data_IF_072250541793
#
_entry.id   IF_072250541793
#
_cell.length_a   1.000
_cell.length_b   1.000
_cell.length_c   1.000
_cell.angle_alpha   90.00
_cell.angle_beta   90.00
_cell.angle_gamma   90.00
#
_symmetry.space_group_name_H-M   'P 1'
#
loop_
_entity.id
_entity.type
_entity.pdbx_description
1 polymer ?
#
# COMPACT_ATOMS: atom_id res chain seq x y z
N UNK A 1 -7.98 7.70 29.41
CA UNK A 1 -6.80 7.51 28.85
C UNK A 1 -6.19 8.61 27.96
N UNK A 2 -4.89 9.13 28.75
CA UNK A 2 -4.12 10.52 28.56
C UNK A 2 -3.09 10.03 27.27
N UNK A 3 -2.69 10.88 26.33
CA UNK A 3 -1.58 10.50 25.85
C UNK A 3 -0.49 11.42 25.90
N UNK A 4 0.78 11.13 25.69
CA UNK A 4 1.94 12.24 25.75
C UNK A 4 2.07 12.29 24.24
N UNK A 5 1.94 13.26 23.32
CA UNK A 5 2.48 13.56 21.93
C UNK A 5 3.71 13.32 21.79
N UNK A 6 4.55 13.69 22.89
CA UNK A 6 6.21 13.37 22.44
C UNK A 6 6.74 12.26 22.63
N UNK A 7 5.78 11.62 23.20
CA UNK A 7 6.38 9.61 22.86
C UNK A 7 5.57 9.00 21.62
N UNK A 8 4.64 9.54 20.97
CA UNK A 8 4.33 8.85 19.74
C UNK A 8 5.50 8.41 18.42
N UNK A 9 5.70 7.41 18.10
CA UNK A 9 6.51 7.11 17.06
C UNK A 9 5.78 6.22 16.01
N UNK A 10 4.64 6.27 15.85
CA UNK A 10 4.13 5.96 14.97
C UNK A 10 2.94 6.75 15.02
N UNK A 11 1.82 7.02 13.25
CA UNK A 11 1.05 7.78 13.15
C UNK A 11 -0.28 7.05 13.11
N UNK A 12 -0.09 5.68 13.24
CA UNK A 12 -1.30 5.06 12.60
C UNK A 12 -1.92 4.58 13.99
N UNK A 13 -3.19 4.10 14.06
CA UNK A 13 -4.02 3.26 14.84
C UNK A 13 -4.83 2.17 14.41
N UNK A 14 -4.16 1.21 15.08
CA UNK A 14 -4.87 -0.13 14.98
C UNK A 14 -5.70 -0.84 16.25
N UNK A 15 -6.52 -1.72 16.40
CA UNK A 15 -7.45 -1.93 17.34
C UNK A 15 -8.73 -2.96 16.71
N UNK A 16 -8.93 -3.93 17.38
CA UNK A 16 -10.44 -5.10 17.45
C UNK A 16 -11.18 -4.36 17.70
N UNK A 17 -12.56 -4.94 17.30
CA UNK A 17 -14.06 -4.83 17.37
C UNK A 17 -14.78 -5.68 17.23
N UNK A 18 -16.01 -6.58 18.57
CA UNK A 18 -16.63 -7.15 18.21
C UNK A 18 -18.15 -7.14 18.96
N UNK A 19 -18.57 -6.85 17.67
CA UNK A 19 -20.39 -6.53 18.25
C UNK A 19 -21.56 -7.00 17.72
N UNK A 20 -22.30 -7.36 18.38
CA UNK A 20 -23.80 -7.49 17.29
C UNK A 20 -24.86 -6.41 17.74
N UNK A 21 -23.99 -4.94 18.31
CA UNK A 21 -24.91 -3.74 17.66
C UNK A 21 -25.00 -3.21 16.48
N UNK A 22 -25.50 -2.93 15.70
CA UNK A 22 -25.92 -1.90 14.69
C UNK A 22 -25.22 -0.53 14.47
N UNK A 23 -25.43 0.09 15.78
CA UNK A 23 -25.23 1.47 16.09
C UNK A 23 -24.23 1.80 17.15
N UNK A 24 -23.16 2.44 16.71
CA UNK A 24 -22.43 3.02 18.66
C UNK A 24 -21.17 3.97 18.06
N UNK A 25 -20.77 4.18 19.15
CA UNK A 25 -19.55 5.37 18.96
C UNK A 25 -18.08 4.16 19.71
N UNK A 26 -17.31 4.17 19.09
CA UNK A 26 -16.00 3.30 19.10
C UNK A 26 -15.11 4.59 19.48
N UNK A 27 -14.64 5.29 18.65
CA UNK A 27 -13.64 6.58 19.51
C UNK A 27 -14.59 7.81 18.83
N UNK A 28 -14.04 8.51 19.82
CA UNK A 28 -14.93 10.26 19.97
C UNK A 28 -13.55 11.15 20.47
N UNK A 29 -12.74 12.13 19.70
CA UNK A 29 -12.21 12.82 20.22
C UNK A 29 -12.94 14.40 19.53
N UNK A 30 -12.73 15.35 20.87
CA UNK A 30 -13.18 16.65 20.56
C UNK A 30 -12.21 17.79 21.07
N UNK A 31 -12.03 19.18 20.52
CA UNK A 31 -11.44 20.05 21.37
C UNK A 31 -12.89 20.96 21.82
N UNK A 32 -14.14 21.13 21.32
CA UNK A 32 -15.54 21.67 21.38
C UNK A 32 -16.54 21.03 20.98
N UNK A 33 -17.11 20.08 21.99
CA UNK A 33 -18.22 19.55 21.62
C UNK A 33 -19.27 19.80 20.76
N UNK A 34 -19.61 21.18 20.60
CA UNK A 34 -20.45 21.70 19.82
C UNK A 34 -20.22 21.95 18.23
N UNK A 35 -18.72 22.02 18.17
CA UNK A 35 -18.41 22.92 16.93
C UNK A 35 -16.85 22.12 16.37
N UNK A 36 -16.34 21.55 17.13
CA UNK A 36 -15.52 20.97 16.56
C UNK A 36 -14.94 18.96 17.32
N UNK A 37 -15.15 18.26 16.66
CA UNK A 37 -15.20 16.81 16.89
C UNK A 37 -14.85 16.11 15.72
N UNK A 38 -14.67 14.83 16.38
CA UNK A 38 -14.99 13.60 14.86
C UNK A 38 -15.26 12.61 16.21
N UNK A 39 -15.55 11.88 15.14
CA UNK A 39 -16.10 10.02 15.90
C UNK A 39 -16.00 8.80 14.80
N UNK A 40 -15.34 7.87 15.04
CA UNK A 40 -15.46 6.82 14.56
C UNK A 40 -16.52 5.98 15.22
N UNK A 41 -17.48 5.17 14.53
CA UNK A 41 -19.02 5.10 14.88
C UNK A 41 -19.08 3.22 13.73
N UNK A 42 -20.40 2.97 14.62
CA UNK A 42 -21.06 1.96 13.34
C UNK A 42 -22.15 2.75 13.33
N UNK A 43 -22.93 2.74 12.25
CA UNK A 43 -24.40 2.88 11.77
C UNK A 43 -24.63 1.69 10.71
N UNK A 44 -25.95 1.10 10.87
CA UNK A 44 -26.06 0.10 9.84
C UNK A 44 -25.31 -1.01 10.10
N UNK A 45 -24.87 -1.55 11.01
CA UNK A 45 -23.26 -2.38 11.23
C UNK A 45 -22.59 -1.76 10.73
N UNK A 46 -22.11 -1.01 9.64
CA UNK A 46 -20.96 -0.42 9.04
C UNK A 46 -20.43 0.55 9.74
N UNK A 47 -18.93 0.66 9.56
CA UNK A 47 -17.85 1.67 10.20
C UNK A 47 -18.24 2.96 9.18
N UNK A 48 -18.43 4.06 9.94
CA UNK A 48 -19.19 5.51 9.45
C UNK A 48 -17.47 6.37 10.31
N UNK A 49 -17.31 7.25 9.52
CA UNK A 49 -16.28 8.33 9.82
C UNK A 49 -17.32 9.33 10.05
N UNK A 50 -17.35 10.22 11.05
CA UNK A 50 -17.96 11.78 11.55
C UNK A 50 -17.14 12.66 11.62
N UNK A 51 -16.90 13.89 10.68
CA UNK A 51 -16.10 14.89 11.09
C UNK A 51 -16.56 16.69 11.39
N UNK A 52 -16.75 16.76 12.47
CA UNK A 52 -17.21 18.19 12.27
C UNK A 52 -16.14 19.50 12.62
N UNK A 53 -16.17 20.23 11.65
CA UNK A 53 -15.29 21.41 11.88
C UNK A 53 -15.95 22.71 11.79
N UNK A 54 -15.19 23.89 12.04
CA UNK A 54 -16.06 25.03 11.54
C UNK A 54 -15.94 25.38 10.03
N UNK A 55 -15.45 24.83 9.07
CA UNK A 55 -15.44 24.39 7.87
C UNK A 55 -15.74 23.40 6.88
N UNK A 56 -15.78 22.11 7.64
CA UNK A 56 -16.19 21.24 7.23
C UNK A 56 -17.07 20.28 8.28
N UNK A 57 -17.91 19.69 7.45
CA UNK A 57 -19.22 18.07 7.78
C UNK A 57 -18.93 17.16 7.15
N UNK A 58 -18.15 16.63 7.45
CA UNK A 58 -18.80 15.17 6.52
C UNK A 58 -18.67 13.90 7.36
N UNK A 59 -19.52 13.50 6.59
CA UNK A 59 -19.71 11.73 7.40
C UNK A 59 -19.64 11.00 6.47
N UNK A 60 -18.79 9.74 6.76
CA UNK A 60 -18.41 8.40 5.63
C UNK A 60 -18.42 8.03 6.31
N UNK A 61 -19.43 7.22 5.27
CA UNK A 61 -19.82 5.36 5.83
C UNK A 61 -19.53 4.18 4.79
N UNK A 62 -18.42 3.46 5.47
CA UNK A 62 -18.14 2.56 4.33
C UNK A 62 -17.70 1.45 4.57
N UNK A 63 -17.37 0.14 4.04
CA UNK A 63 -16.98 -1.15 4.28
C UNK A 63 -17.86 -1.97 4.60
N UNK A 64 -17.42 -3.23 5.37
CA UNK A 64 -18.43 -4.15 5.32
C UNK A 64 -19.16 -4.28 6.39
N UNK A 65 -20.44 -5.11 7.25
CA UNK A 65 -20.89 -5.04 8.62
C UNK A 65 -19.91 -5.87 9.10
N UNK A 66 -19.99 -5.30 10.51
CA UNK A 66 -18.67 -5.59 11.72
C UNK A 66 -20.07 -6.20 12.74
N UNK A 67 -21.45 -5.56 12.94
CA UNK A 67 -21.87 -6.45 13.83
C UNK A 67 -22.85 -7.85 13.98
N UNK A 68 -21.79 -9.20 13.38
CA UNK A 68 -21.73 -10.71 13.37
C UNK A 68 -21.39 -11.27 14.73
N UNK A 69 -20.98 -10.41 15.69
CA UNK A 69 -20.41 -10.89 16.92
C UNK A 69 -18.97 -11.75 16.59
N UNK A 70 -18.52 -11.59 15.56
CA UNK A 70 -16.82 -11.70 15.64
C UNK A 70 -16.12 -10.79 15.49
N UNK A 71 -14.55 -10.94 15.51
CA UNK A 71 -13.35 -10.18 15.84
C UNK A 71 -12.81 -9.73 14.40
N UNK A 72 -13.02 -8.31 14.31
CA UNK A 72 -12.71 -7.53 13.23
C UNK A 72 -11.66 -6.82 13.82
N UNK A 73 -10.77 -6.65 12.74
CA UNK A 73 -9.81 -5.43 13.01
C UNK A 73 -9.98 -4.11 12.32
N UNK A 74 -9.66 -3.22 12.59
CA UNK A 74 -9.70 -2.19 12.52
C UNK A 74 -8.78 -0.88 12.04
N UNK A 75 -8.41 -1.00 10.92
CA UNK A 75 -7.13 0.00 10.59
C UNK A 75 -7.20 1.41 10.04
N UNK A 76 -7.61 2.76 10.96
CA UNK A 76 -7.94 4.11 10.34
C UNK A 76 -6.73 4.56 9.78
N UNK A 77 -6.70 4.47 8.71
CA UNK A 77 -5.79 4.98 7.66
C UNK A 77 -6.39 5.81 6.81
N UNK A 78 -5.71 7.23 6.71
CA UNK A 78 -5.95 8.23 5.94
C UNK A 78 -4.35 9.09 5.47
N UNK A 79 -4.05 8.99 4.11
CA UNK A 79 -3.27 9.55 3.41
C UNK A 79 -3.75 10.20 2.68
N UNK A 80 -3.28 11.83 3.46
CA UNK A 80 -3.95 13.20 3.67
C UNK A 80 -3.71 14.14 4.16
N UNK A 81 -3.34 15.53 3.60
CA UNK A 81 -2.73 16.39 3.91
C UNK A 81 -3.94 17.49 4.52
N UNK A 82 -3.80 18.28 5.82
CA UNK A 82 -4.50 18.84 6.42
C UNK A 82 -3.94 20.31 6.54
N UNK A 83 -4.14 21.50 6.49
CA UNK A 83 -3.71 22.95 6.40
C UNK A 83 -4.39 23.66 6.65
N UNK A 84 -3.75 25.05 7.49
CA UNK A 84 -4.76 26.32 8.32
C UNK A 84 -5.25 25.49 9.07
N UNK A 85 -4.58 24.67 9.87
CA UNK A 85 -5.36 24.81 11.21
C UNK A 85 -5.51 25.07 11.96
N UNK A 86 -6.77 25.62 12.95
CA UNK A 86 -7.08 26.11 14.17
C UNK A 86 -7.40 25.87 14.89
N UNK A 87 -6.76 25.87 16.03
CA UNK A 87 -7.05 24.23 17.17
C UNK A 87 -7.33 25.42 18.74
N UNK A 88 -8.27 26.19 18.97
CA UNK A 88 -9.08 26.79 20.35
C UNK A 88 -8.15 28.11 20.55
N UNK A 89 -8.38 28.99 19.14
CA UNK A 89 -7.95 30.13 18.83
C UNK A 89 -6.22 30.27 19.36
N UNK A 90 -5.62 29.25 19.23
CA UNK A 90 -4.03 29.44 19.38
C UNK A 90 -3.75 28.43 18.29
N UNK A 91 -2.49 29.15 17.49
CA UNK A 91 -1.55 28.26 16.81
C UNK A 91 -1.21 26.76 17.71
N UNK A 92 -1.58 25.74 16.92
CA UNK A 92 -0.64 24.43 17.64
C UNK A 92 0.88 25.04 17.43
N UNK A 93 1.58 25.04 18.02
CA UNK A 93 2.75 25.27 18.56
C UNK A 93 3.14 23.18 18.17
N UNK A 94 2.81 22.81 16.99
CA UNK A 94 3.44 21.60 16.02
C UNK A 94 4.51 21.99 16.74
N UNK A 95 4.97 21.04 17.86
CA UNK A 95 6.33 21.36 18.29
C UNK A 95 7.38 21.12 16.95
N UNK A 96 8.63 21.60 16.75
CA UNK A 96 9.37 21.79 16.01
C UNK A 96 10.60 20.47 15.75
N UNK A 97 10.44 19.88 16.71
CA UNK A 97 11.42 19.05 17.56
C UNK A 97 11.00 17.21 16.76
N UNK A 98 10.14 17.57 16.22
CA UNK A 98 9.74 16.15 15.60
C UNK A 98 10.30 15.83 14.33
N UNK A 99 10.52 14.62 13.54
CA UNK A 99 11.19 14.66 12.40
C UNK A 99 10.55 15.41 10.92
N UNK A 100 10.85 15.98 10.54
CA UNK A 100 9.93 16.94 9.46
C UNK A 100 9.42 16.06 8.33
N UNK A 101 9.90 14.96 8.29
CA UNK A 101 9.31 13.67 7.21
C UNK A 101 8.09 13.44 7.48
N UNK A 102 7.26 13.24 8.80
CA UNK A 102 6.33 12.80 9.31
C UNK A 102 5.11 14.13 9.04
N UNK A 103 5.47 15.21 9.03
CA UNK A 103 4.73 16.10 9.21
C UNK A 103 4.25 17.25 8.06
N UNK A 104 5.07 17.52 6.89
CA UNK A 104 4.90 18.34 5.76
C UNK A 104 4.46 16.75 4.90
N UNK A 105 3.22 17.55 3.96
CA UNK A 105 2.82 16.99 2.51
C UNK A 105 3.76 17.77 1.64
N UNK A 106 3.99 16.59 0.76
CA UNK A 106 3.87 17.56 -0.65
C UNK A 106 3.07 18.41 -1.06
N UNK A 107 3.50 19.42 -1.36
CA UNK A 107 2.49 20.59 -2.04
C UNK A 107 1.86 20.50 -2.86
N UNK A 108 2.49 19.89 -3.97
CA UNK A 108 1.88 19.30 -5.48
C UNK A 108 2.05 17.86 -5.72
N UNK A 109 0.47 17.33 -5.23
CA UNK A 109 0.42 15.91 -5.20
C UNK A 109 -0.40 15.56 -6.38
N UNK A 110 -0.68 14.23 -7.05
CA UNK A 110 -1.26 13.38 -8.16
C UNK A 110 -2.10 12.14 -7.38
N UNK A 111 -2.83 12.05 -7.83
CA UNK A 111 -3.36 10.07 -7.39
C UNK A 111 -2.80 9.13 -7.50
N UNK A 112 -2.25 8.33 -6.87
CA UNK A 112 -1.34 7.24 -7.34
C UNK A 112 -1.08 6.64 -5.77
N UNK A 113 0.17 5.84 -5.80
CA UNK A 113 0.71 4.78 -4.40
C UNK A 113 2.03 5.49 -4.87
N UNK A 114 3.07 5.91 -3.91
CA UNK A 114 4.49 6.57 -4.25
C UNK A 114 5.28 5.79 -3.34
N UNK A 115 5.87 4.97 -3.36
CA UNK A 115 7.34 4.02 -2.76
C UNK A 115 8.55 5.20 -2.96
N UNK A 116 8.86 5.36 -1.59
CA UNK A 116 10.43 5.96 -1.69
C UNK A 116 11.33 4.68 -1.67
N UNK A 117 12.63 5.12 -2.01
CA UNK A 117 13.39 4.14 -1.98
C UNK A 117 13.77 3.62 -0.67
N UNK A 118 13.85 2.30 -0.55
CA UNK A 118 14.47 1.88 0.25
C UNK A 118 12.65 1.12 1.18
N UNK A 119 11.77 1.87 0.80
CA UNK A 119 10.32 1.07 1.17
C UNK A 119 9.79 -0.23 0.79
N UNK A 120 9.09 -0.60 1.50
CA UNK A 120 8.52 -1.98 1.26
C UNK A 120 7.05 -2.24 1.53
N UNK A 121 6.02 -3.10 1.05
CA UNK A 121 4.78 -3.22 1.66
C UNK A 121 4.47 -4.64 1.16
N UNK A 122 3.89 -5.56 2.02
CA UNK A 122 4.01 -7.14 2.31
C UNK A 122 2.26 -7.16 1.75
N UNK A 123 1.77 -7.88 1.43
CA UNK A 123 0.42 -8.67 1.36
C UNK A 123 0.26 -10.54 1.38
N UNK A 124 -0.56 -10.12 2.17
CA UNK A 124 -0.58 -12.03 2.58
C UNK A 124 -1.39 -12.39 1.13
N UNK A 125 -1.04 -13.47 0.30
CA UNK A 125 -1.54 -13.70 -0.83
C UNK A 125 -3.33 -14.66 -0.58
N UNK A 126 -3.14 -14.72 0.56
CA UNK A 126 -4.93 -15.53 0.79
C UNK A 126 -5.59 -14.35 0.84
N UNK A 127 -5.49 -12.89 1.10
CA UNK A 127 -6.04 -12.07 1.26
C UNK A 127 -6.09 -11.32 -0.04
N UNK A 128 -5.65 -11.51 -1.23
CA UNK A 128 -5.96 -11.23 -2.19
C UNK A 128 -6.57 -12.32 -3.28
N UNK A 129 -7.38 -11.59 -4.37
CA UNK A 129 -7.50 -12.66 -5.63
C UNK A 129 -6.88 -13.48 -5.89
N UNK A 130 -7.68 -15.09 -5.52
CA UNK A 130 -7.05 -16.31 -5.52
C UNK A 130 -6.86 -16.59 -7.47
N UNK A 131 -5.68 -16.98 -7.86
CA UNK A 131 -5.45 -18.20 -9.23
C UNK A 131 -6.85 -18.70 -9.38
N UNK A 132 -6.94 -18.19 -10.35
CA UNK A 132 -8.04 -19.07 -11.53
C UNK A 132 -7.77 -20.61 -11.36
N UNK A 133 -8.87 -21.71 -10.70
CA UNK A 133 -8.63 -23.25 -11.15
C UNK A 133 -8.14 -23.90 -12.24
N UNK A 134 -8.80 -23.80 -13.56
CA UNK A 134 -8.88 -23.94 -14.71
C UNK A 134 -9.21 -23.44 -15.86
N UNK A 135 -8.38 -23.52 -16.79
CA UNK A 135 -6.52 -23.54 -16.41
C UNK A 135 -6.17 -22.41 -15.49
N UNK A 136 -5.10 -22.86 -14.26
CA UNK A 136 -4.41 -22.52 -13.28
C UNK A 136 -3.74 -21.03 -14.27
N UNK A 137 -4.03 -19.65 -13.64
CA UNK A 137 -3.56 -18.45 -14.39
C UNK A 137 -3.96 -17.86 -13.01
N UNK A 138 -2.68 -16.85 -13.13
CA UNK A 138 -2.79 -15.25 -12.13
C UNK A 138 -2.21 -14.43 -13.01
N UNK A 139 -2.57 -13.30 -12.35
CA UNK A 139 -1.79 -11.95 -13.42
C UNK A 139 -2.00 -10.76 -11.84
N UNK A 140 -0.92 -9.97 -12.35
CA UNK A 140 -0.28 -9.02 -12.11
C UNK A 140 -0.59 -7.88 -12.98
N UNK A 141 -1.01 -6.49 -12.36
CA UNK A 141 -0.86 -5.05 -13.14
C UNK A 141 -0.61 -4.28 -12.33
N UNK A 142 0.70 -3.69 -12.84
CA UNK A 142 1.37 -2.20 -12.14
C UNK A 142 1.14 -0.75 -13.00
N UNK A 143 0.76 -0.23 -13.08
CA UNK A 143 0.66 1.24 -13.86
C UNK A 143 1.48 1.90 -13.36
N UNK A 144 2.91 2.19 -13.45
CA UNK A 144 3.85 2.97 -13.49
C UNK A 144 3.94 3.89 -13.86
N UNK A 145 3.34 5.42 -13.45
CA UNK A 145 3.23 6.68 -13.62
C UNK A 145 4.93 7.12 -13.97
N UNK A 146 5.66 6.74 -12.62
CA UNK A 146 7.18 7.51 -12.50
C UNK A 146 7.90 5.69 -12.11
N UNK A 147 9.34 5.84 -12.41
CA UNK A 147 10.25 4.83 -11.75
C UNK A 147 11.44 5.38 -11.79
N UNK A 148 12.20 5.53 -10.80
CA UNK A 148 13.82 5.88 -10.90
C UNK A 148 14.48 4.79 -9.93
N UNK A 149 16.02 5.12 -10.34
CA UNK A 149 16.83 4.10 -9.30
C UNK A 149 16.84 2.74 -9.86
N UNK A 150 17.54 1.72 -9.23
CA UNK A 150 17.47 0.21 -8.90
C UNK A 150 17.45 -0.73 -7.84
N UNK A 151 16.18 -1.70 -8.36
CA UNK A 151 16.29 -2.24 -7.29
C UNK A 151 14.61 -3.14 -7.30
N UNK A 152 14.36 -3.76 -6.28
CA UNK A 152 12.84 -4.25 -6.51
C UNK A 152 11.83 -3.31 -7.19
N UNK A 153 10.90 -3.77 -7.69
CA UNK A 153 9.68 -3.30 -8.02
C UNK A 153 8.79 -3.99 -7.09
N UNK A 154 8.76 -5.10 -7.29
CA UNK A 154 7.62 -6.76 -7.10
C UNK A 154 8.25 -7.97 -6.60
N UNK A 155 8.06 -8.07 -6.04
CA UNK A 155 8.16 -10.10 -5.82
C UNK A 155 7.24 -10.92 -5.11
N UNK A 156 7.52 -12.03 -5.66
CA UNK A 156 6.25 -13.28 -4.79
C UNK A 156 7.43 -14.02 -4.60
N UNK A 157 7.06 -14.33 -2.94
CA UNK A 157 7.70 -15.68 -2.06
C UNK A 157 7.31 -15.62 -1.00
N UNK A 158 8.44 -15.96 0.24
CA UNK A 158 8.06 -15.96 1.61
C UNK A 158 9.10 -15.19 2.41
N UNK A 159 8.76 -14.47 3.40
CA UNK A 159 10.08 -14.14 4.13
C UNK A 159 11.13 -14.47 4.22
N UNK A 160 11.31 -15.82 4.35
CA UNK A 160 12.42 -16.65 3.95
C UNK A 160 13.28 -16.92 3.19
N UNK A 161 12.67 -16.43 1.71
CA UNK A 161 12.99 -16.27 0.37
C UNK A 161 11.87 -15.61 -0.52
N UNK A 162 12.46 -14.48 -0.29
CA UNK A 162 11.05 -13.73 -1.14
C UNK A 162 11.20 -13.37 -2.62
N UNK A 163 12.01 -13.72 -3.12
CA UNK A 163 12.62 -14.06 -4.75
C UNK A 163 12.39 -15.10 -5.41
N UNK A 164 10.69 -15.48 -4.98
CA UNK A 164 10.84 -16.66 -6.15
C UNK A 164 10.70 -16.04 -7.71
N UNK A 165 9.85 -15.29 -7.32
CA UNK A 165 9.52 -14.58 -8.78
C UNK A 165 10.00 -13.16 -8.60
N UNK A 166 10.05 -12.39 -9.36
CA UNK A 166 10.69 -10.96 -8.76
C UNK A 166 10.64 -9.99 -10.07
N UNK A 167 10.18 -8.98 -10.50
CA UNK A 167 10.29 -8.00 -11.10
C UNK A 167 11.51 -6.56 -10.00
N UNK A 168 12.62 -6.71 -11.42
CA UNK A 168 13.69 -5.45 -10.74
C UNK A 168 13.55 -4.14 -11.67
N UNK A 169 13.85 -3.36 -11.50
CA UNK A 169 14.21 -2.16 -12.22
C UNK A 169 15.92 -2.22 -12.27
N UNK A 170 16.31 -2.31 -13.54
CA UNK A 170 17.71 -2.25 -13.81
C UNK A 170 17.61 -1.46 -15.05
N UNK A 171 18.81 -0.14 -15.20
CA UNK A 171 19.28 0.66 -16.00
C UNK A 171 17.91 1.08 -17.39
N UNK A 172 16.75 1.39 -16.22
CA UNK A 172 15.18 1.90 -17.17
C UNK A 172 14.67 0.67 -17.76
N UNK A 173 14.64 -0.66 -17.36
CA UNK A 173 14.24 -1.88 -18.04
C UNK A 173 13.51 -2.77 -16.85
N UNK A 174 12.73 -3.08 -16.90
CA UNK A 174 12.08 -4.24 -16.10
C UNK A 174 12.92 -5.59 -16.17
N UNK A 175 13.15 -5.95 -15.62
CA UNK A 175 13.90 -7.70 -15.86
C UNK A 175 13.15 -8.77 -14.96
N UNK A 176 12.80 -9.45 -15.27
CA UNK A 176 11.85 -11.02 -14.28
C UNK A 176 12.44 -11.96 -14.09
N UNK A 177 12.94 -12.27 -12.69
CA UNK A 177 13.81 -13.18 -12.57
C UNK A 177 12.93 -14.29 -11.56
N UNK A 178 13.28 -15.39 -12.06
CA UNK A 178 12.82 -16.61 -11.20
C UNK A 178 13.34 -17.53 -10.09
N UNK A 179 15.04 -16.82 -9.40
CA UNK A 179 15.37 -17.26 -8.34
C UNK A 179 16.39 -18.51 -9.15
N UNK A 180 16.29 -18.91 -10.22
CA UNK A 180 17.06 -19.40 -10.80
C UNK A 180 16.56 -19.64 -12.62
N UNK A 181 18.16 -19.18 -12.57
CA UNK A 181 18.23 -19.18 -14.10
C UNK A 181 18.12 -17.47 -14.81
N UNK A 182 18.82 -17.21 -16.13
CA UNK A 182 18.90 -16.29 -16.31
C UNK A 182 17.40 -15.33 -16.65
N UNK A 183 17.49 -13.90 -16.12
CA UNK A 183 16.28 -13.33 -16.34
C UNK A 183 15.63 -12.98 -17.57
N UNK A 184 14.67 -11.96 -17.68
CA UNK A 184 13.99 -11.47 -18.87
C UNK A 184 13.64 -10.09 -18.72
N UNK A 185 14.78 -9.39 -19.53
CA UNK A 185 14.54 -7.74 -19.72
C UNK A 185 13.10 -7.48 -20.70
N UNK A 186 12.79 -6.08 -20.36
CA UNK A 186 11.91 -5.60 -21.10
C UNK A 186 11.96 -4.21 -20.95
N UNK A 187 12.33 -3.04 -21.83
CA UNK A 187 12.14 -2.07 -21.60
C UNK A 187 10.89 -1.24 -21.11
N UNK A 188 10.97 -0.34 -20.05
CA UNK A 188 10.20 0.23 -19.41
C UNK A 188 9.43 1.14 -20.24
N UNK A 189 8.39 1.49 -20.37
CA UNK A 189 7.40 2.43 -20.87
C UNK A 189 6.15 3.40 -20.01
N UNK A 190 7.01 4.27 -19.48
CA UNK A 190 6.26 4.84 -18.08
C UNK A 190 4.92 5.36 -19.11
N UNK A 191 3.77 5.24 -17.87
CA UNK A 191 2.22 5.51 -18.75
C UNK A 191 1.21 3.95 -19.47
N UNK A 192 2.06 2.72 -19.26
CA UNK A 192 1.47 1.69 -20.31
C UNK A 192 2.06 0.97 -19.01
N UNK A 193 0.96 0.09 -18.68
CA UNK A 193 0.50 -1.05 -17.25
C UNK A 193 1.60 -2.24 -18.00
N UNK A 194 2.13 -2.17 -17.06
CA UNK A 194 3.45 -3.32 -16.82
C UNK A 194 2.90 -4.52 -16.53
N UNK A 195 2.42 -6.07 -17.08
CA UNK A 195 1.47 -7.03 -17.12
C UNK A 195 2.19 -8.52 -16.34
N UNK A 196 1.73 -9.06 -15.90
CA UNK A 196 3.03 -9.97 -15.09
C UNK A 196 1.82 -11.15 -15.48
N UNK A 197 1.76 -12.31 -16.76
CA UNK A 197 0.60 -13.30 -16.16
C UNK A 197 1.50 -14.60 -15.91
N UNK A 198 1.26 -15.24 -14.83
CA UNK A 198 1.87 -16.75 -14.19
C UNK A 198 0.86 -17.74 -14.90
N UNK A 199 1.30 -18.71 -15.78
CA UNK A 199 0.51 -19.91 -15.94
C UNK A 199 1.10 -21.30 -15.49
N UNK A 200 0.47 -22.46 -15.55
CA UNK A 200 1.22 -23.61 -14.98
C UNK A 200 2.40 -24.16 -15.82
N UNK A 201 3.44 -23.21 -17.37
CA UNK A 201 4.33 -23.71 -18.01
C UNK A 201 5.13 -22.47 -18.33
N UNK A 202 4.48 -21.57 -17.82
CA UNK A 202 5.35 -19.74 -18.28
C UNK A 202 5.07 -18.93 -17.33
N UNK A 203 5.55 -18.04 -17.26
CA UNK A 203 5.57 -16.55 -16.49
C UNK A 203 5.37 -15.42 -17.83
N UNK A 204 4.29 -15.03 -18.23
CA UNK A 204 4.68 -13.85 -19.43
C UNK A 204 4.64 -11.91 -18.49
N UNK A 205 5.75 -11.74 -19.31
CA UNK A 205 5.78 -9.71 -18.70
C UNK A 205 5.49 -9.55 -20.37
N UNK A 206 4.41 -8.01 -19.78
CA UNK A 206 4.19 -7.77 -21.12
C UNK A 206 4.15 -6.15 -20.95
N UNK A 207 4.43 -5.33 -21.94
CA UNK A 207 3.83 -4.05 -21.55
C UNK A 207 3.73 -3.19 -23.17
N UNK A 208 2.18 -3.13 -22.72
CA UNK A 208 2.19 -2.55 -24.22
C UNK A 208 1.55 -3.64 -25.66
N UNK A 209 2.33 -3.58 -26.74
CA UNK A 209 3.06 -4.37 -27.55
C UNK A 209 3.80 -5.40 -27.63
N UNK A 210 4.35 -4.86 -26.17
CA UNK A 210 5.89 -5.80 -26.43
C UNK A 210 5.69 -6.94 -25.19
N UNK A 211 6.12 -8.50 -25.76
CA UNK A 211 5.67 -9.64 -24.53
C UNK A 211 6.66 -10.76 -24.52
N UNK A 212 7.42 -10.65 -23.33
CA UNK A 212 8.45 -12.05 -22.84
C UNK A 212 8.03 -12.71 -22.37
N UNK A 213 8.22 -13.76 -22.65
CA UNK A 213 7.93 -15.08 -21.85
C UNK A 213 8.57 -15.89 -20.78
N UNK A 214 9.19 -16.40 -19.70
CA UNK A 214 9.62 -17.14 -19.41
C UNK A 214 9.34 -18.32 -19.04
N UNK A 215 9.68 -19.08 -20.00
CA UNK A 215 9.31 -20.74 -19.60
C UNK A 215 10.10 -21.24 -18.36
N UNK A 216 9.59 -21.61 -17.64
CA UNK A 216 10.08 -22.45 -16.17
C UNK A 216 10.20 -24.01 -16.44
N UNK A 217 11.07 -24.29 -15.67
CA UNK A 217 11.07 -25.69 -15.73
C UNK A 217 10.08 -26.19 -14.57
N UNK A 218 9.64 -27.53 -15.70
CA UNK A 218 8.60 -28.53 -14.47
C UNK A 218 8.91 -28.13 -13.23
N UNK A 219 9.95 -28.80 -12.56
CA UNK A 219 10.73 -28.87 -11.34
C UNK A 219 10.28 -27.59 -10.20
N UNK A 220 10.52 -25.87 -11.20
CA UNK A 220 10.60 -24.88 -10.48
C UNK A 220 9.48 -24.52 -10.31
N UNK A 221 8.02 -24.83 -11.00
CA UNK A 221 6.71 -24.38 -10.63
C UNK A 221 5.94 -24.76 -9.54
N UNK A 222 6.28 -26.10 -9.31
CA UNK A 222 5.92 -26.38 -7.71
C UNK A 222 5.47 -25.79 -6.33
N UNK A 223 6.77 -24.90 -6.62
CA UNK A 223 6.44 -23.85 -5.67
C UNK A 223 6.05 -23.13 -5.20
N UNK A 224 5.98 -22.06 -6.93
CA UNK A 224 5.60 -20.99 -6.90
C UNK A 224 4.02 -21.32 -6.92
N UNK A 225 3.35 -22.27 -7.81
CA UNK A 225 2.18 -22.47 -7.81
C UNK A 225 1.34 -23.06 -6.18
N UNK A 226 2.09 -23.43 -5.53
CA UNK A 226 2.24 -23.65 -3.88
C UNK A 226 1.91 -22.54 -3.52
N UNK A 227 2.03 -21.67 -3.90
CA UNK A 227 2.22 -20.40 -2.93
C UNK A 227 1.60 -19.93 -2.25
N UNK A 228 0.67 -19.68 -2.94
CA UNK A 228 -1.09 -19.25 -2.56
C UNK A 228 -1.58 -20.48 -1.62
N UNK A 229 -1.08 -21.19 -1.57
CA UNK A 229 -1.69 -22.57 -0.74
C UNK A 229 -1.08 -22.32 0.69
N UNK A 230 -0.04 -21.52 0.77
CA UNK A 230 1.01 -21.52 2.18
C UNK A 230 0.19 -20.39 2.86
N UNK A 231 0.35 -20.64 4.48
CA UNK A 231 0.15 -19.19 5.20
C UNK A 231 1.04 -18.45 4.99
N UNK A 232 2.15 -18.68 4.60
CA UNK A 232 3.34 -17.56 4.68
C UNK A 232 3.88 -17.57 3.25
N UNK A 233 2.63 -17.29 2.04
CA UNK A 233 2.57 -16.84 0.62
C UNK A 233 2.82 -15.57 1.09
N UNK A 234 3.62 -14.83 0.08
CA UNK A 234 3.57 -13.08 0.22
C UNK A 234 3.47 -12.44 -1.52
N UNK A 235 3.23 -11.32 -1.46
CA UNK A 235 3.72 -10.56 -2.27
C UNK A 235 4.36 -9.42 -1.96
N UNK A 236 5.26 -8.85 -2.44
CA UNK A 236 6.32 -7.83 -2.02
C UNK A 236 6.10 -7.19 -2.87
N UNK A 237 6.08 -5.66 -2.30
CA UNK A 237 5.90 -4.24 -3.04
C UNK A 237 6.90 -3.25 -2.85
N UNK A 238 7.75 -3.09 -3.50
CA UNK A 238 8.74 -2.29 -3.29
C UNK A 238 10.07 -3.06 -2.91
N UNK A 239 11.12 -2.49 -2.25
CA UNK A 239 12.12 -2.93 -1.35
C UNK A 239 12.06 -4.27 -0.86
N UNK A 240 12.87 -5.66 -1.01
CA UNK A 240 12.63 -6.66 -0.14
C UNK A 240 13.53 -6.40 1.33
N UNK A 241 12.86 -7.00 2.32
CA UNK A 241 13.19 -7.41 3.67
C UNK A 241 14.95 -7.46 3.69
N UNK A 242 16.25 -6.23 3.97
CA UNK A 242 17.31 -6.38 4.43
C UNK A 242 18.07 -6.06 2.62
N UNK A 243 16.97 -5.51 1.65
CA UNK A 243 17.67 -5.03 0.40
C UNK A 243 18.45 -3.26 0.77
N UNK A 244 19.42 -3.01 0.09
CA UNK A 244 19.15 -1.53 -0.23
C UNK A 244 19.31 -0.88 -1.49
N UNK A 245 17.82 -0.67 -2.26
CA UNK A 245 17.46 -0.93 -2.81
C UNK A 245 17.23 0.94 -2.85
N UNK A 246 17.53 1.55 -4.35
CA UNK A 246 17.40 2.77 -4.12
C UNK A 246 16.49 2.94 -5.44
N UNK A 247 15.72 2.13 -5.66
CA UNK A 247 14.22 1.98 -6.79
C UNK A 247 13.02 3.19 -6.04
N UNK A 248 12.60 3.76 -6.07
CA UNK A 248 11.46 4.86 -6.19
C UNK A 248 10.50 5.09 -7.23
N UNK A 249 9.36 4.90 -7.04
CA UNK A 249 8.63 5.22 -8.37
C UNK A 249 7.05 5.14 -7.78
N UNK A 250 6.40 5.74 -8.31
CA UNK A 250 4.38 6.30 -8.63
C UNK A 250 3.59 4.99 -9.58
N UNK A 251 2.83 4.48 -8.96
CA UNK A 251 1.79 3.44 -9.50
C UNK A 251 0.78 4.42 -9.86
N UNK A 252 -0.47 4.67 -10.57
CA UNK A 252 -1.56 4.78 -10.73
C UNK A 252 -2.56 3.81 -10.03
N UNK A 253 -1.96 2.41 -10.13
CA UNK A 253 -2.63 1.68 -8.99
C UNK A 253 -1.58 -0.05 -9.40
N UNK A 254 -2.29 -0.66 -8.55
CA UNK A 254 -1.77 -2.12 -8.12
C UNK A 254 -2.79 -3.11 -8.44
N UNK A 255 -2.49 -4.03 -9.47
CA UNK A 255 -4.01 -5.11 -9.37
C UNK A 255 -3.59 -6.58 -9.48
N UNK A 256 -4.27 -7.01 -8.92
CA UNK A 256 -4.63 -8.72 -8.70
C UNK A 256 -5.57 -9.33 -9.21
N UNK A 257 -5.63 -10.32 -10.97
CA UNK A 257 -7.21 -10.47 -11.36
C UNK A 257 -7.86 -9.81 -11.66
N UNK A 258 -7.46 -8.46 -11.67
CA UNK A 258 -8.21 -7.45 -11.84
C UNK A 258 -8.82 -6.35 -10.91
N UNK A 259 -8.28 -6.66 -9.84
CA UNK A 259 -8.94 -6.38 -8.79
C UNK A 259 -8.23 -5.24 -7.92
N UNK A 260 -8.20 -3.85 -7.69
CA UNK A 260 -7.27 -3.07 -7.03
C UNK A 260 -6.79 -3.85 -5.74
N UNK A 261 -5.75 -3.56 -5.69
CA UNK A 261 -4.76 -3.57 -4.31
C UNK A 261 -5.03 -2.55 -3.77
N UNK A 262 -5.75 -2.34 -2.36
CA UNK A 262 -5.39 -0.94 -1.27
C UNK A 262 -4.52 -1.42 -0.60
N UNK A 263 -2.92 -0.41 -0.77
CA UNK A 263 -1.84 -0.49 0.33
C UNK A 263 -2.00 -0.50 1.90
N UNK A 264 -3.02 0.78 2.18
CA UNK A 264 -3.63 0.23 3.24
C UNK A 264 -3.95 -1.17 4.17
N UNK A 265 -4.25 -1.73 3.32
CA UNK A 265 -4.49 -3.55 3.47
C UNK A 265 -3.54 -4.18 4.06
N UNK A 266 -2.36 -3.56 3.25
CA UNK A 266 -0.82 -4.21 3.62
C UNK A 266 -0.89 -4.64 4.75
N UNK A 267 -0.37 -6.27 5.09
CA UNK A 267 0.10 -7.16 6.15
C UNK A 267 1.03 -6.30 7.04
N UNK A 268 2.07 -5.57 6.10
CA UNK A 268 3.16 -4.96 7.02
C UNK A 268 3.53 -3.83 5.82
N UNK A 269 3.87 -2.79 6.53
CA UNK A 269 4.39 -1.39 5.01
C UNK A 269 5.13 -0.50 6.14
N UNK A 270 5.98 0.05 5.23
CA UNK A 270 7.21 0.93 6.06
C UNK A 270 6.11 2.20 5.95
N UNK A 271 6.11 3.06 7.00
CA UNK A 271 5.41 4.54 7.42
C UNK A 271 5.66 5.16 5.98
N UNK A 272 6.49 5.29 5.67
CA UNK A 272 7.22 6.51 4.56
C UNK A 272 6.47 6.25 3.60
N UNK A 273 5.76 5.47 2.91
CA UNK A 273 4.81 4.95 1.73
C UNK A 273 3.39 5.45 1.92
N UNK A 274 3.70 6.37 0.53
CA UNK A 274 2.25 7.24 0.61
C UNK A 274 1.53 6.84 -0.59
N UNK A 275 0.14 5.83 0.40
CA UNK A 275 -0.45 5.37 -0.15
C UNK A 275 -1.63 5.97 -1.34
N UNK A 276 -1.99 6.81 -1.43
CA UNK A 276 -3.14 7.65 -2.15
C UNK A 276 -2.48 8.93 -2.55
N UNK A 277 -1.45 8.96 -2.45
CA UNK A 277 -0.59 9.95 -3.54
C UNK A 277 0.34 10.02 -4.37
N UNK A 278 1.07 11.01 -5.33
CA UNK A 278 2.44 10.70 -5.30
C UNK A 278 2.80 12.22 -5.97
N UNK A 279 4.28 12.44 -6.09
CA UNK A 279 4.54 13.70 -5.99
C UNK A 279 4.80 14.15 -7.44
N UNK A 280 4.44 15.48 -7.35
CA UNK A 280 4.44 15.91 -8.83
C UNK A 280 5.67 15.67 -9.73
N UNK A 281 6.90 15.81 -9.04
CA UNK A 281 8.36 15.84 -9.64
C UNK A 281 8.97 14.84 -8.54
N UNK A 282 9.67 13.65 -9.09
CA UNK A 282 10.67 12.89 -8.63
C UNK A 282 11.69 13.99 -7.76
N UNK A 283 11.28 14.49 -6.68
CA UNK A 283 12.10 14.74 -5.67
C UNK A 283 13.65 14.67 -5.49
N UNK A 284 14.65 15.27 -6.66
CA UNK A 284 15.97 14.71 -5.52
C UNK A 284 15.98 14.95 -4.12
N UNK A 285 16.16 14.73 -3.11
CA UNK A 285 16.21 14.19 -2.23
C UNK A 285 16.48 15.46 -1.70
N UNK A 286 16.43 17.22 -1.46
CA UNK A 286 17.35 17.94 -1.12
C UNK A 286 15.69 19.12 -0.83
N UNK A 287 15.37 19.17 0.51
CA UNK A 287 14.73 20.15 1.07
C UNK A 287 13.89 21.15 0.26
N UNK A 288 12.15 21.22 0.04
CA UNK A 288 11.75 22.43 0.05
C UNK A 288 10.63 21.55 1.02
N UNK A 289 11.17 21.61 2.52
CA UNK A 289 9.74 21.48 3.22
C UNK A 289 9.99 23.03 3.90
N UNK A 290 8.39 23.41 3.58
CA UNK A 290 7.71 24.77 4.63
C UNK A 290 6.48 24.02 5.05
#
# INVERSE_FOLDING_TARGET
MTFDLTKITKTSSSFEVRTWDPEGVIFYGDTNPKDDWFMLGLRDGRPEIQLHNHWAQLTVGAGPRLDDGRWHQLVPALDGCLRRDSWLDKQAEISASAPTSLRSCDVESNPGIFLPPGTQAEFNLRDIPQPHAEPWAFSLDLGLKQAAGSGHLLALGTPENPSWLSLHLQDQKVVLSSGSGPGLDLPLVLGLPLQLKLSMSRVVLSQGSKMKALALPPLGLAPLLNLWAKPQGRLFLGALPGEDSSTSFCLNGLWAQGQRLDVDQALNRSHEIWTHSCPQSPGNGTDASH
#
